data_IF_798290306789
#
_entry.id   IF_798290306789
#
_cell.length_a   1.000
_cell.length_b   1.000
_cell.length_c   1.000
_cell.angle_alpha   90.00
_cell.angle_beta   90.00
_cell.angle_gamma   90.00
#
_symmetry.space_group_name_H-M   'P 1'
#
loop_
_entity.id
_entity.type
_entity.pdbx_description
1 polymer ?
#
# COMPACT_ATOMS: atom_id res chain seq x y z
N UNK A 1 6.72 1.39 9.91
CA UNK A 1 5.32 0.59 9.06
C UNK A 1 4.95 1.78 7.86
N UNK A 2 3.84 1.01 7.60
CA UNK A 2 3.54 1.62 5.97
C UNK A 2 1.82 0.64 6.11
N UNK A 3 0.98 1.97 5.93
CA UNK A 3 -0.06 1.61 5.52
C UNK A 3 -0.88 2.34 4.60
N UNK A 4 -1.47 1.21 3.53
CA UNK A 4 -2.67 2.24 2.78
C UNK A 4 -4.17 2.65 3.22
N UNK A 5 -4.29 3.73 3.22
CA UNK A 5 -5.39 4.27 3.33
C UNK A 5 -6.28 5.72 2.28
N UNK A 6 -7.77 5.53 2.11
CA UNK A 6 -7.95 6.82 1.45
C UNK A 6 -7.94 7.98 2.52
N UNK A 7 -7.82 8.93 2.25
CA UNK A 7 -8.54 10.22 3.06
C UNK A 7 -8.77 11.20 2.35
N UNK A 8 -9.60 12.44 3.41
CA UNK A 8 -9.58 13.70 2.81
C UNK A 8 -8.45 14.70 3.96
N UNK A 9 -8.90 15.45 3.68
CA UNK A 9 -7.59 16.82 4.58
C UNK A 9 -8.20 16.81 6.11
N UNK A 10 -7.16 15.95 6.86
CA UNK A 10 -7.28 15.86 8.30
C UNK A 10 -7.66 14.37 8.79
N UNK A 11 -8.23 13.88 7.78
CA UNK A 11 -8.62 12.62 8.29
C UNK A 11 -7.76 11.08 7.30
N UNK A 12 -7.20 9.97 7.80
CA UNK A 12 -7.34 8.65 7.43
C UNK A 12 -8.63 8.10 7.24
N UNK A 13 -9.04 7.58 6.36
CA UNK A 13 -10.12 6.48 6.53
C UNK A 13 -9.82 4.88 5.78
N UNK A 14 -9.53 3.93 6.79
CA UNK A 14 -9.39 2.91 6.65
C UNK A 14 -10.92 1.98 6.00
N UNK A 15 -11.65 2.46 5.76
CA UNK A 15 -13.13 2.18 5.37
C UNK A 15 -13.56 2.88 3.91
N UNK A 16 -13.03 2.47 2.96
CA UNK A 16 -13.59 3.28 1.76
C UNK A 16 -15.05 2.37 1.32
N UNK A 17 -15.69 3.22 1.93
CA UNK A 17 -16.94 3.09 1.26
C UNK A 17 -17.94 1.54 2.24
N UNK A 18 -19.36 2.01 2.43
CA UNK A 18 -19.69 0.88 3.56
C UNK A 18 -20.64 1.65 4.37
N UNK A 19 -21.82 1.34 5.31
CA UNK A 19 -22.64 1.56 6.01
C UNK A 19 -21.85 2.17 7.33
N UNK A 20 -20.40 1.64 7.07
CA UNK A 20 -20.11 2.37 8.24
C UNK A 20 -18.62 3.41 8.14
N UNK A 21 -18.62 3.88 7.56
CA UNK A 21 -17.58 4.95 7.24
C UNK A 21 -16.65 5.34 8.35
N UNK A 22 -17.48 5.98 9.42
CA UNK A 22 -16.79 7.01 10.63
C UNK A 22 -16.10 5.36 12.07
N UNK A 23 -16.25 4.28 11.21
CA UNK A 23 -15.49 3.46 12.00
C UNK A 23 -14.20 3.02 11.83
N UNK A 24 -13.66 3.34 10.60
CA UNK A 24 -12.45 3.28 9.95
C UNK A 24 -12.02 5.12 9.69
N UNK A 25 -12.73 5.93 10.33
CA UNK A 25 -11.95 6.95 10.27
C UNK A 25 -11.11 7.24 11.60
N UNK A 26 -10.04 7.74 11.16
CA UNK A 26 -8.44 8.22 12.32
C UNK A 26 -8.30 9.97 11.67
N UNK A 27 -8.75 10.82 12.83
CA UNK A 27 -8.68 12.32 12.42
C UNK A 27 -7.66 12.98 13.42
N UNK A 28 -7.21 14.03 12.77
CA UNK A 28 -6.43 14.76 13.83
C UNK A 28 -6.39 14.46 15.49
N UNK A 29 -7.94 14.28 15.99
CA UNK A 29 -8.02 14.13 17.53
C UNK A 29 -7.52 12.94 17.99
N UNK A 30 -7.76 11.83 17.06
CA UNK A 30 -7.18 10.59 17.46
C UNK A 30 -5.96 10.26 17.62
N UNK A 31 -4.84 11.00 16.64
CA UNK A 31 -3.54 11.16 16.62
C UNK A 31 -3.46 11.59 18.06
N UNK A 32 -3.26 12.46 18.85
CA UNK A 32 -3.49 12.59 20.47
C UNK A 32 -3.59 11.60 21.25
N UNK A 33 -4.66 10.68 21.30
CA UNK A 33 -4.77 9.65 21.91
C UNK A 33 -4.09 8.53 22.15
N UNK A 34 -2.68 8.24 21.15
CA UNK A 34 -1.97 7.11 20.78
C UNK A 34 -0.92 7.99 21.79
N UNK A 35 -0.55 6.82 22.62
CA UNK A 35 0.73 7.43 23.46
C UNK A 35 2.08 6.85 22.86
N UNK A 36 3.28 7.43 22.87
CA UNK A 36 4.53 7.53 21.87
C UNK A 36 5.27 6.74 22.42
N UNK A 37 5.03 5.89 23.85
CA UNK A 37 5.81 4.63 23.93
C UNK A 37 4.89 3.42 23.55
N UNK A 38 4.13 3.48 22.37
CA UNK A 38 4.04 2.36 21.85
C UNK A 38 5.08 2.03 20.65
N UNK A 39 5.50 2.76 20.51
CA UNK A 39 6.78 2.78 19.00
C UNK A 39 8.34 2.67 19.79
N UNK A 40 8.77 2.45 18.31
CA UNK A 40 10.05 2.34 19.02
C UNK A 40 10.80 3.02 18.41
N UNK A 41 12.17 3.46 19.17
CA UNK A 41 12.84 4.83 19.36
C UNK A 41 13.32 5.36 17.49
N UNK A 42 13.38 4.76 17.46
CA UNK A 42 14.11 4.59 15.44
C UNK A 42 12.81 4.21 15.08
N UNK A 43 11.31 4.27 14.90
CA UNK A 43 10.44 4.35 13.86
C UNK A 43 10.11 5.17 13.16
N UNK A 44 9.38 4.42 11.98
CA UNK A 44 9.57 5.50 10.78
C UNK A 44 8.27 4.98 10.34
N UNK A 45 7.43 6.20 9.58
CA UNK A 45 5.54 5.81 9.47
C UNK A 45 5.79 6.60 8.17
N UNK A 46 5.34 5.48 7.23
CA UNK A 46 5.01 5.79 5.89
C UNK A 46 3.11 6.00 5.36
N UNK A 47 2.46 7.08 5.33
CA UNK A 47 1.41 7.28 5.10
C UNK A 47 1.21 7.59 3.94
N UNK A 48 0.01 7.63 3.12
CA UNK A 48 -0.12 7.42 1.79
C UNK A 48 -2.15 7.85 1.85
N UNK A 49 -2.17 7.87 3.13
CA UNK A 49 -3.75 9.01 3.47
C UNK A 49 -3.74 10.43 2.43
N UNK A 50 -4.32 10.59 1.50
CA UNK A 50 -4.66 11.45 0.68
C UNK A 50 -4.32 12.66 0.93
N UNK A 51 -2.95 13.74 1.21
CA UNK A 51 -2.98 14.75 1.29
C UNK A 51 -2.55 15.03 2.94
N UNK A 52 -1.53 13.97 3.31
CA UNK A 52 -1.63 13.95 4.88
C UNK A 52 -0.55 14.87 5.16
N UNK A 53 -0.06 15.33 4.03
CA UNK A 53 1.39 16.71 4.32
C UNK A 53 0.81 18.10 4.14
N UNK A 54 -0.55 18.39 4.24
CA UNK A 54 -1.46 19.26 4.64
C UNK A 54 -2.49 19.47 4.82
N UNK A 55 -2.83 20.37 5.46
CA UNK A 55 -4.36 21.00 6.20
C UNK A 55 -5.23 22.01 5.46
N UNK A 56 -4.38 22.91 4.40
CA UNK A 56 -5.16 23.47 3.91
C UNK A 56 -6.12 22.76 2.53
N UNK A 57 -7.16 23.10 2.08
CA UNK A 57 -7.78 22.41 0.70
C UNK A 57 -7.13 23.44 -0.53
N UNK A 58 -7.03 23.13 -1.64
CA UNK A 58 -6.68 24.30 -2.83
C UNK A 58 -6.56 22.93 -4.09
N UNK A 59 -6.82 23.39 -5.19
CA UNK A 59 -6.66 23.13 -6.54
C UNK A 59 -5.02 23.66 -6.86
N UNK A 60 -4.34 24.14 -6.66
CA UNK A 60 -3.42 25.25 -6.78
C UNK A 60 -2.79 25.90 -5.51
N UNK A 61 -1.38 25.60 -4.97
CA UNK A 61 -0.92 25.95 -4.04
C UNK A 61 0.69 26.64 -4.33
N UNK A 62 0.27 27.37 -5.52
CA UNK A 62 1.46 27.42 -6.13
C UNK A 62 2.16 28.79 -4.91
N UNK A 63 3.18 29.29 -4.28
CA UNK A 63 3.46 30.39 -3.42
C UNK A 63 2.57 30.46 -2.33
N UNK A 64 1.52 29.28 -1.88
CA UNK A 64 0.89 29.80 -0.49
C UNK A 64 1.57 28.35 0.60
N UNK A 65 1.08 28.99 2.05
CA UNK A 65 1.17 28.17 2.86
C UNK A 65 0.12 26.90 2.45
N UNK A 66 0.21 25.52 2.81
CA UNK A 66 -0.85 24.87 2.71
C UNK A 66 -0.85 23.88 4.20
N UNK A 67 -0.51 24.78 5.49
CA UNK A 67 -0.56 24.53 6.52
C UNK A 67 0.48 23.11 6.86
N UNK A 68 1.04 23.13 6.09
CA UNK A 68 3.03 21.69 6.12
C UNK A 68 2.48 21.67 7.78
N UNK A 69 3.11 22.53 9.02
CA UNK A 69 3.11 22.51 9.70
C UNK A 69 1.91 21.90 10.71
N UNK A 70 0.73 22.21 10.33
CA UNK A 70 -0.23 21.54 11.00
C UNK A 70 -1.38 20.38 10.37
N UNK A 71 -0.39 19.76 9.46
CA UNK A 71 -0.75 18.57 8.56
C UNK A 71 -0.98 17.49 9.80
N UNK A 72 -1.38 16.52 9.41
CA UNK A 72 -1.68 15.35 9.96
C UNK A 72 -0.16 14.40 9.92
N UNK A 73 0.40 14.60 9.23
CA UNK A 73 2.00 14.20 8.79
C UNK A 73 2.93 14.57 10.12
N UNK A 74 2.80 16.05 10.15
CA UNK A 74 3.41 16.91 11.26
C UNK A 74 2.67 16.62 12.80
N UNK A 75 1.10 16.31 12.85
CA UNK A 75 1.14 16.60 13.81
C UNK A 75 1.35 14.82 14.22
N UNK A 76 1.44 13.98 13.71
CA UNK A 76 2.13 12.77 13.99
C UNK A 76 2.81 12.18 14.03
N UNK A 77 4.01 12.91 13.67
CA UNK A 77 5.66 12.98 14.03
C UNK A 77 5.66 13.89 15.84
N UNK A 78 4.75 15.05 15.56
CA UNK A 78 4.85 15.68 17.16
C UNK A 78 4.92 14.96 18.32
N UNK A 79 3.55 14.32 17.88
CA UNK A 79 2.96 13.41 18.88
C UNK A 79 3.66 12.16 19.43
N UNK A 80 3.83 11.57 18.56
CA UNK A 80 4.49 10.44 18.36
C UNK A 80 6.09 9.62 18.46
N UNK A 81 6.77 11.03 18.22
CA UNK A 81 7.65 11.50 18.45
C UNK A 81 8.72 10.26 17.43
N UNK A 82 8.02 10.41 16.27
CA UNK A 82 8.91 9.48 15.18
C UNK A 82 8.57 10.53 13.78
N UNK A 83 9.66 10.38 13.19
CA UNK A 83 9.93 10.50 11.14
C UNK A 83 8.71 9.96 10.83
N UNK A 84 7.81 11.05 10.19
CA UNK A 84 6.93 10.53 9.06
C UNK A 84 6.78 10.69 7.92
N UNK A 85 6.66 10.01 7.03
CA UNK A 85 6.77 10.54 5.18
C UNK A 85 5.14 10.14 5.08
N UNK A 86 5.17 11.79 3.88
CA UNK A 86 4.00 11.75 3.64
C UNK A 86 3.73 12.71 2.20
N UNK A 87 2.51 11.99 1.83
CA UNK A 87 2.35 13.06 0.26
C UNK A 87 1.51 14.52 0.62
N UNK A 88 2.51 15.74 0.49
CA UNK A 88 1.49 17.11 -0.14
C UNK A 88 0.65 16.82 -0.65
N UNK A 89 0.72 16.64 -2.03
CA UNK A 89 0.03 16.35 -3.06
C UNK A 89 -1.41 14.87 -2.68
N UNK A 90 -2.09 14.91 -3.55
CA UNK A 90 -3.00 13.53 -3.95
C UNK A 90 -2.20 12.56 -4.07
N UNK A 91 -2.55 11.39 -2.89
CA UNK A 91 -2.11 9.76 -3.39
C UNK A 91 -2.89 9.63 -4.77
N UNK A 92 -1.57 8.99 -5.47
CA UNK A 92 -2.24 8.09 -6.70
C UNK A 92 -2.43 6.88 -6.84
N UNK A 93 -3.32 6.17 -6.52
CA UNK A 93 -3.42 4.65 -6.73
C UNK A 93 -3.86 4.21 -8.10
N UNK A 94 -3.42 4.62 -8.95
CA UNK A 94 -3.79 4.28 -10.30
C UNK A 94 -2.66 2.99 -10.48
N UNK A 95 -2.78 2.08 -10.96
CA UNK A 95 -2.03 0.95 -10.96
C UNK A 95 -1.01 0.52 -9.78
N UNK A 96 -1.88 0.14 -8.65
CA UNK A 96 -1.08 -0.10 -7.36
C UNK A 96 -1.79 -1.19 -6.92
N UNK A 97 -3.11 -1.80 -7.97
CA UNK A 97 -3.70 -3.28 -7.32
C UNK A 97 -3.22 -3.51 -9.10
N UNK A 98 -2.28 -3.16 -9.79
CA UNK A 98 -2.43 -4.21 -10.99
C UNK A 98 -2.48 -2.80 -12.17
N UNK A 99 -1.53 -2.92 -13.12
CA UNK A 99 -2.37 -2.03 -14.41
C UNK A 99 -3.32 -3.33 -15.17
N UNK A 100 -3.64 -3.14 -16.23
CA UNK A 100 -5.02 -3.84 -16.68
C UNK A 100 -3.81 -5.05 -17.82
N UNK A 101 -2.48 -4.47 -18.30
CA UNK A 101 -1.42 -5.84 -18.96
C UNK A 101 -1.30 -6.69 -17.88
N UNK A 102 -1.11 -6.09 -16.23
CA UNK A 102 -0.49 -7.21 -15.27
C UNK A 102 -1.81 -7.91 -14.78
N UNK A 103 -2.82 -7.60 -14.95
CA UNK A 103 -4.35 -8.25 -14.34
C UNK A 103 -4.15 -9.44 -15.54
N UNK A 104 -4.69 -9.05 -16.90
CA UNK A 104 -4.97 -9.96 -18.08
C UNK A 104 -3.17 -11.01 -17.91
N UNK A 105 -1.92 -10.27 -17.22
CA UNK A 105 -1.24 -11.62 -17.63
C UNK A 105 -1.53 -12.58 -16.08
N UNK A 106 -1.99 -12.19 -15.23
CA UNK A 106 -2.30 -12.93 -14.06
C UNK A 106 -3.50 -13.50 -14.05
N UNK A 107 -3.72 -13.39 -14.94
CA UNK A 107 -5.72 -14.18 -15.12
C UNK A 107 -5.36 -15.55 -16.16
N UNK A 108 -3.75 -15.45 -16.66
CA UNK A 108 -3.42 -16.52 -17.43
C UNK A 108 -2.08 -17.88 -16.44
N UNK A 109 -1.87 -16.87 -15.40
CA UNK A 109 -0.91 -17.42 -14.55
C UNK A 109 -1.21 -18.89 -13.96
N UNK A 110 -2.14 -19.27 -14.13
CA UNK A 110 -2.71 -20.99 -14.00
C UNK A 110 -2.00 -21.83 -14.96
N UNK A 111 -1.94 -21.38 -16.32
CA UNK A 111 -1.23 -22.60 -16.73
C UNK A 111 0.29 -22.90 -16.46
N UNK A 112 0.95 -21.22 -16.17
CA UNK A 112 2.53 -21.61 -16.06
C UNK A 112 2.49 -22.37 -14.95
N UNK A 113 1.53 -21.78 -13.31
CA UNK A 113 1.67 -22.45 -11.95
C UNK A 113 1.33 -24.37 -12.33
N UNK A 114 -0.27 -24.59 -12.62
CA UNK A 114 0.00 -26.03 -13.41
C UNK A 114 0.74 -26.27 -14.42
N UNK A 115 1.50 -26.32 -14.69
CA UNK A 115 2.96 -26.93 -15.84
C UNK A 115 3.61 -27.18 -14.96
N UNK A 116 4.69 -25.84 -14.21
CA UNK A 116 5.38 -26.45 -12.92
C UNK A 116 4.85 -27.44 -11.85
N UNK A 117 3.87 -27.22 -11.29
CA UNK A 117 3.52 -28.52 -10.63
C UNK A 117 3.12 -29.43 -11.12
N UNK A 118 2.79 -29.61 -11.96
CA UNK A 118 2.93 -31.23 -12.51
C UNK A 118 4.17 -31.91 -13.17
N UNK A 119 4.82 -30.57 -13.37
CA UNK A 119 6.51 -31.46 -14.04
C UNK A 119 7.15 -31.97 -12.37
N UNK A 120 7.15 -30.60 -11.66
CA UNK A 120 7.62 -31.26 -10.46
C UNK A 120 6.96 -32.96 -9.86
N UNK A 121 5.43 -32.53 -9.66
CA UNK A 121 4.77 -34.12 -9.46
C UNK A 121 5.24 -35.28 -10.30
N UNK A 122 5.76 -35.12 -11.31
CA UNK A 122 6.05 -36.31 -12.54
C UNK A 122 7.62 -36.17 -12.07
N UNK A 123 8.57 -35.63 -11.48
CA UNK A 123 10.40 -35.46 -11.24
C UNK A 123 9.95 -36.45 -10.14
N UNK A 124 9.09 -35.88 -8.97
CA UNK A 124 8.42 -37.12 -7.82
C UNK A 124 8.36 -38.40 -7.68
N UNK A 125 7.55 -38.80 -8.78
CA UNK A 125 7.25 -39.96 -9.23
C UNK A 125 8.63 -40.67 -9.98
N UNK A 126 9.32 -39.72 -10.88
CA UNK A 126 10.59 -40.50 -11.22
C UNK A 126 11.58 -40.56 -10.11
N UNK A 127 11.60 -39.80 -9.07
CA UNK A 127 12.71 -40.16 -8.00
C UNK A 127 12.39 -41.74 -7.37
N UNK A 128 11.10 -41.83 -6.83
CA UNK A 128 10.65 -42.74 -5.79
C UNK A 128 10.46 -44.25 -7.03
N UNK A 129 10.76 -43.71 -8.38
CA UNK A 129 10.62 -45.33 -9.55
C UNK A 129 12.28 -45.60 -9.46
N UNK A 130 13.43 -45.50 -8.42
CA UNK A 130 14.72 -44.80 -8.54
C UNK A 130 15.25 -44.23 -9.61
N UNK A 131 14.73 -43.80 -10.35
CA UNK A 131 15.51 -42.53 -11.47
C UNK A 131 16.45 -41.52 -11.16
N UNK A 132 17.45 -41.75 -10.68
CA UNK A 132 18.53 -40.93 -10.08
C UNK A 132 18.97 -40.38 -10.97
N UNK A 133 18.90 -39.95 -12.45
CA UNK A 133 19.26 -39.40 -13.62
C UNK A 133 17.77 -38.14 -13.63
N UNK A 134 16.77 -38.49 -13.11
CA UNK A 134 15.46 -37.05 -13.21
C UNK A 134 16.14 -35.88 -12.85
N UNK A 135 15.79 -35.04 -14.30
CA UNK A 135 16.30 -33.45 -13.95
C UNK A 135 15.08 -32.62 -13.28
N UNK A 136 15.97 -31.98 -12.23
CA UNK A 136 14.24 -31.17 -11.57
C UNK A 136 14.24 -30.02 -12.43
N UNK A 137 12.90 -29.56 -12.64
CA UNK A 137 12.27 -28.74 -13.32
C UNK A 137 12.26 -27.70 -12.59
N UNK A 138 12.90 -26.37 -13.38
CA UNK A 138 13.02 -25.10 -13.44
C UNK A 138 12.11 -24.50 -13.04
N UNK A 139 12.65 -23.85 -11.71
CA UNK A 139 11.39 -23.04 -11.13
C UNK A 139 11.40 -21.63 -12.19
N UNK A 140 9.80 -21.17 -12.11
CA UNK A 140 9.64 -19.89 -12.94
C UNK A 140 10.33 -18.82 -12.56
N UNK A 141 10.45 -17.74 -13.08
CA UNK A 141 10.89 -16.74 -12.53
C UNK A 141 9.70 -15.85 -11.75
N UNK A 142 10.08 -15.21 -10.25
CA UNK A 142 8.99 -14.60 -10.07
C UNK A 142 7.91 -15.80 -9.82
N UNK A 143 8.28 -17.05 -9.74
CA UNK A 143 6.55 -17.58 -9.38
C UNK A 143 6.07 -17.45 -7.91
N UNK A 144 6.56 -17.00 -6.76
CA UNK A 144 5.76 -16.78 -5.55
C UNK A 144 5.24 -15.25 -6.19
N UNK A 145 5.50 -14.36 -6.46
CA UNK A 145 4.73 -13.20 -7.07
C UNK A 145 3.60 -13.59 -8.24
N UNK A 146 3.89 -14.44 -9.79
CA UNK A 146 2.90 -14.78 -9.96
C UNK A 146 2.08 -15.57 -9.54
N UNK A 147 1.94 -16.57 -8.64
CA UNK A 147 1.25 -17.42 -7.56
C UNK A 147 0.27 -16.40 -6.90
N UNK A 148 0.90 -15.05 -6.08
CA UNK A 148 0.02 -14.24 -5.13
C UNK A 148 -0.67 -13.40 -5.74
N UNK A 149 -0.22 -13.08 -7.09
CA UNK A 149 -0.95 -12.09 -8.05
C UNK A 149 -2.12 -12.98 -8.77
N UNK A 150 -1.84 -14.66 -9.04
CA UNK A 150 -2.78 -15.13 -9.83
C UNK A 150 -4.09 -15.12 -8.36
N UNK A 151 -3.67 -15.60 -7.40
CA UNK A 151 -4.53 -15.98 -6.44
C UNK A 151 -5.67 -14.27 -5.65
N UNK A 152 -4.83 -13.53 -6.44
CA UNK A 152 -5.23 -12.02 -5.54
C UNK A 152 -6.79 -11.84 -6.79
N UNK A 153 -6.31 -11.86 -7.80
CA UNK A 153 -7.18 -11.66 -9.06
C UNK A 153 -8.36 -12.70 -9.00
N UNK A 154 -8.16 -13.78 -8.51
CA UNK A 154 -9.96 -14.66 -8.51
C UNK A 154 -10.06 -14.52 -7.27
N UNK A 155 -9.76 -14.13 -6.31
CA UNK A 155 -10.46 -13.46 -4.94
C UNK A 155 -10.82 -12.05 -5.09
N UNK A 156 -10.09 -11.14 -6.11
CA UNK A 156 -11.22 -9.92 -6.29
C UNK A 156 -12.25 -10.43 -7.22
N UNK A 157 -11.80 -11.05 -7.98
CA UNK A 157 -13.20 -11.12 -8.89
C UNK A 157 -14.45 -12.10 -8.09
N UNK A 158 -14.32 -12.90 -7.21
CA UNK A 158 -15.33 -13.15 -6.18
C UNK A 158 -15.80 -11.87 -5.39
N UNK A 159 -14.43 -10.91 -4.93
CA UNK A 159 -14.99 -9.59 -3.95
C UNK A 159 -16.15 -9.02 -4.64
N UNK A 160 -15.97 -8.68 -5.83
CA UNK A 160 -17.01 -7.92 -6.79
C UNK A 160 -18.29 -8.54 -6.76
N UNK A 161 -18.84 -9.83 -6.20
CA UNK A 161 -19.80 -9.84 -5.97
C UNK A 161 -20.54 -9.85 -4.96
N UNK A 162 -19.74 -10.44 -3.76
CA UNK A 162 -19.79 -10.99 -2.27
C UNK A 162 -19.35 -9.53 -1.35
N UNK A 163 -18.63 -8.65 -1.98
CA UNK A 163 -17.77 -7.99 -1.08
C UNK A 163 -16.85 -8.54 -0.65
N UNK A 164 -15.64 -7.85 -0.08
CA UNK A 164 -14.45 -7.64 0.14
C UNK A 164 -13.29 -6.61 -0.41
N UNK A 165 -11.83 -7.44 0.08
CA UNK A 165 -10.95 -6.58 -0.26
C UNK A 165 -10.40 -6.34 -1.63
N UNK A 166 -10.54 -5.16 -2.19
CA UNK A 166 -9.94 -5.18 -3.38
C UNK A 166 -8.90 -6.31 -3.87
N UNK A 167 -8.01 -6.31 -3.40
CA UNK A 167 -6.31 -6.84 -2.89
C UNK A 167 -6.61 -7.52 -1.96
N UNK A 168 -6.61 -8.70 -1.56
CA UNK A 168 -6.80 -9.35 -0.42
C UNK A 168 -5.20 -9.80 -0.29
N UNK A 169 -4.37 -9.61 -1.00
CA UNK A 169 -2.52 -10.05 -0.25
C UNK A 169 -2.13 -8.90 -0.84
N UNK A 170 -2.92 -7.67 -0.37
CA UNK A 170 -2.21 -6.34 -0.76
C UNK A 170 -2.19 -5.83 -1.56
N UNK A 171 -1.04 -4.32 -1.60
CA UNK A 171 -1.22 -3.77 -2.94
C UNK A 171 0.24 -4.31 -3.40
N UNK A 172 0.26 -4.61 -5.06
CA UNK A 172 1.50 -4.96 -5.72
C UNK A 172 2.43 -4.01 -6.10
N UNK A 173 2.43 -2.30 -5.43
CA UNK A 173 2.92 -1.59 -5.48
C UNK A 173 2.82 -0.32 -4.89
N UNK A 174 3.53 0.52 -4.34
CA UNK A 174 2.96 1.61 -3.14
C UNK A 174 2.65 2.88 -4.30
N UNK A 175 1.65 3.27 -3.72
CA UNK A 175 1.15 4.46 -4.27
C UNK A 175 1.81 5.50 -4.64
N UNK A 176 1.38 6.43 -5.52
CA UNK A 176 2.84 7.54 -5.93
C UNK A 176 2.23 8.72 -6.24
N UNK A 177 2.95 10.02 -6.58
CA UNK A 177 2.37 11.23 -6.25
C UNK A 177 1.13 11.55 -7.45
N UNK A 178 0.03 11.85 -6.99
CA UNK A 178 -0.94 12.69 -8.41
C UNK A 178 -0.67 13.99 -9.04
N UNK A 179 -1.55 14.47 -9.31
CA UNK A 179 -1.32 15.79 -9.93
C UNK A 179 -1.87 17.28 -9.56
N UNK A 180 -2.79 16.84 -8.10
CA UNK A 180 -3.06 18.11 -7.35
C UNK A 180 -3.16 18.37 -5.82
N UNK A 181 -2.80 19.03 -4.90
CA UNK A 181 -2.83 20.38 -5.75
C UNK A 181 -1.64 20.57 -6.79
N UNK A 182 -1.30 21.69 -7.13
CA UNK A 182 -0.14 22.06 -8.39
C UNK A 182 0.69 22.90 -7.45
N UNK A 183 1.91 23.01 -7.56
CA UNK A 183 2.45 24.20 -6.39
C UNK A 183 3.24 23.32 -5.24
N UNK A 184 3.00 21.87 -4.50
CA UNK A 184 3.24 21.59 -3.74
C UNK A 184 4.71 20.43 -4.40
N UNK A 185 5.22 19.93 -3.07
CA UNK A 185 6.46 18.88 -4.03
C UNK A 185 5.78 17.84 -3.99
N UNK A 186 6.55 17.27 -4.88
CA UNK A 186 6.06 15.59 -5.52
C UNK A 186 7.34 14.59 -4.50
N UNK A 187 6.60 13.17 -4.84
CA UNK A 187 7.31 12.53 -3.81
C UNK A 187 6.90 12.60 -2.35
N UNK A 188 7.11 11.69 -1.64
CA UNK A 188 6.84 11.61 -0.35
C UNK A 188 7.62 12.61 0.37
N UNK A 189 7.28 13.81 1.60
CA UNK A 189 8.28 14.60 2.28
C UNK A 189 8.12 14.05 3.99
N UNK A 190 9.09 14.26 4.01
CA UNK A 190 9.69 13.81 5.22
C UNK A 190 9.21 15.27 6.35
N UNK A 191 8.43 14.90 7.34
CA UNK A 191 8.21 15.38 8.87
C UNK A 191 8.65 14.81 9.80
N UNK A 192 9.55 15.63 10.65
CA UNK A 192 10.40 15.51 11.88
C UNK A 192 9.59 15.72 12.48
N UNK A 193 9.50 15.70 14.22
CA UNK A 193 9.13 16.26 15.51
C UNK A 193 9.67 17.48 15.10
N UNK A 194 8.80 18.70 15.52
CA UNK A 194 9.42 20.07 15.68
C UNK A 194 10.82 20.04 16.34
N UNK A 195 10.57 19.89 17.56
CA UNK A 195 11.64 19.72 18.84
C UNK A 195 13.40 19.04 18.23
N UNK A 196 13.01 18.14 17.24
CA UNK A 196 14.09 17.92 16.73
C UNK A 196 15.29 18.55 15.71
N UNK A 197 14.30 19.62 15.09
CA UNK A 197 14.90 20.39 14.22
C UNK A 197 15.53 21.91 15.29
N UNK A 198 17.10 21.44 15.83
CA UNK A 198 18.01 22.97 15.92
C UNK A 198 18.35 23.83 15.14
#
# INVERSE_FOLDING_TARGET
MVFFCHGIINIASFHYAGDNKDAGEFSIGDINNIYESVFDYDAEITTYACRAGISVDGNDMAGKDAGQKQSPAQKMADAWDVTVSAFEMRSSYVGVYGTGTEIKNAENYDKVIQQYETEMDEYYKEIARGNKKAKQPERPENYDEIKRRNTDIKERSKNEKYGGPIAPNGAWRFPTTGDTPSGLKKGLQLYQPLEWKK
#
